data_IF_837003637105
#
_entry.id   IF_837003637105
#
_cell.length_a   1.000
_cell.length_b   1.000
_cell.length_c   1.000
_cell.angle_alpha   90.00
_cell.angle_beta   90.00
_cell.angle_gamma   90.00
#
_symmetry.space_group_name_H-M   'P 1'
#
loop_
_entity.id
_entity.type
_entity.pdbx_description
1 polymer ?
#
# COMPACT_ATOMS: atom_id res chain seq x y z
N UNK A 1 37.33 13.34 19.91
CA UNK A 1 37.71 13.51 18.18
C UNK A 1 36.89 12.08 17.56
N UNK A 2 35.42 12.46 17.38
CA UNK A 2 35.22 13.47 16.52
C UNK A 2 34.03 14.26 16.50
N UNK A 3 33.94 15.59 16.14
CA UNK A 3 32.48 16.14 16.32
C UNK A 3 31.85 16.31 14.71
N UNK A 4 30.71 15.04 15.07
CA UNK A 4 29.82 15.48 13.81
C UNK A 4 30.04 16.81 13.73
N UNK A 5 29.98 16.45 12.04
CA UNK A 5 29.80 18.12 11.24
C UNK A 5 28.39 18.62 11.45
N UNK A 6 28.61 20.13 11.64
CA UNK A 6 27.58 20.87 12.46
C UNK A 6 26.33 20.87 11.31
N UNK A 7 25.10 20.61 11.80
CA UNK A 7 24.31 20.64 10.84
C UNK A 7 24.62 22.01 9.65
N UNK A 8 24.44 21.22 8.17
CA UNK A 8 23.98 22.27 6.98
C UNK A 8 23.29 22.97 7.18
N UNK A 9 23.75 24.25 7.57
CA UNK A 9 22.72 25.37 7.71
C UNK A 9 22.07 25.50 6.69
N UNK A 10 20.61 25.01 5.58
CA UNK A 10 20.23 24.80 5.06
C UNK A 10 19.64 26.83 5.63
N UNK A 11 19.94 27.59 4.67
CA UNK A 11 19.28 29.17 4.69
C UNK A 11 17.53 28.58 4.79
N UNK A 12 16.86 29.52 5.92
CA UNK A 12 15.63 29.11 6.25
C UNK A 12 15.23 29.83 5.14
N UNK A 13 14.04 29.00 4.85
CA UNK A 13 13.75 29.45 3.68
C UNK A 13 12.37 30.28 4.59
N UNK A 14 12.38 31.16 3.38
CA UNK A 14 11.67 32.93 4.05
C UNK A 14 10.08 32.40 4.11
N UNK A 15 9.68 32.36 5.02
CA UNK A 15 8.89 31.63 6.00
C UNK A 15 7.45 32.48 6.20
N UNK A 16 6.54 33.51 5.27
CA UNK A 16 5.52 33.83 5.34
C UNK A 16 4.85 34.58 3.62
N UNK A 17 5.37 34.02 2.57
CA UNK A 17 4.91 34.31 1.13
C UNK A 17 4.17 33.46 0.86
N UNK A 18 3.04 33.88 0.19
CA UNK A 18 2.07 32.99 -0.48
C UNK A 18 2.87 32.30 -1.72
N UNK A 19 3.83 32.95 -2.02
CA UNK A 19 4.26 32.12 -3.42
C UNK A 19 5.44 30.55 -2.56
N UNK A 20 5.96 31.15 -1.35
CA UNK A 20 6.52 29.74 -1.01
C UNK A 20 5.53 28.54 -0.28
N UNK A 21 4.52 28.59 0.17
CA UNK A 21 3.43 27.52 -0.22
C UNK A 21 3.20 27.11 -1.26
N UNK A 22 2.84 28.04 -2.01
CA UNK A 22 2.63 27.20 -3.35
C UNK A 22 3.68 26.79 -4.02
N UNK A 23 5.15 27.05 -4.01
CA UNK A 23 5.66 26.18 -4.33
C UNK A 23 6.22 24.82 -3.82
N UNK A 24 5.72 24.79 -2.40
CA UNK A 24 6.21 23.64 -1.80
C UNK A 24 4.89 22.78 -1.88
N UNK A 25 3.46 22.89 -2.03
CA UNK A 25 2.63 22.28 -2.70
C UNK A 25 3.02 21.50 -3.93
N UNK A 26 3.32 22.17 -4.90
CA UNK A 26 3.86 21.78 -6.43
C UNK A 26 4.74 20.87 -6.41
N UNK A 27 5.74 21.40 -5.23
CA UNK A 27 6.76 20.21 -5.39
C UNK A 27 6.16 19.03 -4.47
N UNK A 28 5.78 18.88 -3.30
CA UNK A 28 4.98 17.85 -2.99
C UNK A 28 3.86 16.85 -3.80
N UNK A 29 3.22 17.67 -4.74
CA UNK A 29 1.97 16.66 -5.73
C UNK A 29 3.08 16.29 -7.19
N UNK A 30 4.44 16.84 -7.18
CA UNK A 30 4.99 16.35 -8.36
C UNK A 30 6.09 15.40 -7.48
N UNK A 31 6.55 15.05 -6.33
CA UNK A 31 6.91 13.97 -5.87
C UNK A 31 6.04 13.18 -5.63
N UNK A 32 4.60 12.99 -5.28
CA UNK A 32 3.92 12.36 -5.47
C UNK A 32 3.67 11.66 -6.58
N UNK A 33 3.49 12.32 -7.67
CA UNK A 33 2.79 11.95 -8.88
C UNK A 33 3.88 11.06 -8.80
N UNK A 34 5.57 11.77 -9.43
CA UNK A 34 6.69 10.71 -9.80
C UNK A 34 6.78 9.43 -8.98
N UNK A 35 6.66 9.52 -7.76
CA UNK A 35 6.69 8.29 -6.38
C UNK A 35 5.38 7.13 -7.09
N UNK A 36 4.44 7.42 -7.19
CA UNK A 36 2.69 6.86 -7.45
C UNK A 36 3.72 5.59 -9.44
N UNK A 37 4.19 6.22 -9.83
CA UNK A 37 4.17 6.08 -11.30
C UNK A 37 5.28 4.92 -11.14
N UNK A 38 6.34 5.48 -10.53
CA UNK A 38 7.86 4.59 -9.85
C UNK A 38 6.89 3.19 -8.96
N UNK A 39 5.92 3.54 -8.44
CA UNK A 39 5.66 2.29 -7.42
C UNK A 39 4.77 1.29 -8.25
N UNK A 40 3.96 2.10 -9.56
CA UNK A 40 3.18 1.21 -10.45
C UNK A 40 4.11 0.43 -11.21
N UNK A 41 4.75 0.67 -11.59
CA UNK A 41 6.12 -0.36 -12.70
C UNK A 41 6.25 -1.17 -11.84
N UNK A 42 6.83 -0.73 -10.29
CA UNK A 42 7.58 -2.17 -9.57
C UNK A 42 6.19 -3.12 -9.04
N UNK A 43 5.44 -2.26 -8.83
CA UNK A 43 4.30 -3.63 -8.64
C UNK A 43 3.91 -4.88 -9.62
N UNK A 44 4.03 -3.87 -11.11
CA UNK A 44 4.19 -4.33 -12.19
C UNK A 44 5.17 -5.34 -12.09
N UNK A 45 6.62 -5.08 -11.99
CA UNK A 45 7.66 -6.04 -11.68
C UNK A 45 7.27 -7.01 -11.09
N UNK A 46 6.67 -6.71 -9.59
CA UNK A 46 6.70 -8.28 -8.57
C UNK A 46 5.58 -8.71 -8.85
N UNK A 47 4.38 -7.93 -9.53
CA UNK A 47 3.49 -9.61 -9.65
C UNK A 47 4.08 -10.31 -10.88
N UNK A 48 4.27 -10.02 -11.84
CA UNK A 48 5.21 -10.68 -13.09
C UNK A 48 5.92 -11.94 -12.73
N UNK A 49 7.20 -11.60 -11.40
CA UNK A 49 8.00 -11.91 -11.02
C UNK A 49 7.27 -12.92 -9.43
N UNK A 50 5.83 -12.63 -9.27
CA UNK A 50 5.03 -13.73 -8.27
C UNK A 50 4.78 -14.89 -9.43
N UNK A 51 4.16 -14.79 -10.73
CA UNK A 51 3.54 -15.57 -11.32
C UNK A 51 4.79 -16.72 -11.48
N UNK A 52 5.71 -16.05 -12.02
CA UNK A 52 7.19 -16.87 -12.42
C UNK A 52 7.46 -17.60 -11.16
N UNK A 53 7.44 -16.99 -9.81
CA UNK A 53 7.65 -17.96 -8.68
C UNK A 53 7.02 -19.10 -8.75
N UNK A 54 5.43 -18.68 -8.52
CA UNK A 54 4.32 -19.91 -8.50
C UNK A 54 4.27 -21.24 -9.27
N UNK A 55 4.81 -20.73 -10.28
CA UNK A 55 5.15 -21.96 -11.51
C UNK A 55 6.13 -22.40 -11.27
N UNK A 56 7.21 -22.25 -10.82
CA UNK A 56 8.44 -22.84 -10.01
C UNK A 56 8.70 -23.65 -8.87
N UNK A 57 7.92 -22.95 -7.83
CA UNK A 57 7.80 -23.76 -6.73
C UNK A 57 6.22 -24.50 -6.33
N UNK A 58 5.44 -24.91 -7.55
CA UNK A 58 4.14 -25.29 -7.32
C UNK A 58 3.59 -25.07 -5.63
N UNK A 59 3.76 -23.53 -5.67
CA UNK A 59 2.46 -23.35 -4.57
C UNK A 59 1.65 -22.98 -4.74
N UNK A 60 0.18 -22.91 -4.00
CA UNK A 60 -1.19 -22.45 -4.15
C UNK A 60 -1.07 -21.26 -4.82
N UNK A 61 -1.44 -20.86 -6.03
CA UNK A 61 -1.69 -19.16 -6.47
C UNK A 61 -2.45 -18.58 -5.01
N UNK A 62 -3.57 -19.13 -4.66
CA UNK A 62 -4.32 -18.55 -3.57
C UNK A 62 -3.52 -18.45 -2.46
N UNK A 63 -2.85 -19.52 -1.80
CA UNK A 63 -2.14 -19.09 -0.72
C UNK A 63 -0.79 -18.23 -0.86
N UNK A 64 -0.41 -18.01 -2.25
CA UNK A 64 0.06 -16.45 -2.45
C UNK A 64 -0.24 -15.37 -2.64
N UNK A 65 -1.51 -15.13 -3.43
CA UNK A 65 -2.55 -14.18 -3.14
C UNK A 65 -2.95 -13.93 -1.82
N UNK A 66 -3.38 -14.25 -1.06
CA UNK A 66 -4.26 -14.51 0.22
C UNK A 66 -2.92 -14.09 1.51
N UNK A 67 -1.90 -14.41 1.48
CA UNK A 67 -0.76 -14.60 2.34
C UNK A 67 0.10 -13.54 2.27
N UNK A 68 1.06 -14.35 1.05
CA UNK A 68 2.33 -13.64 0.76
C UNK A 68 2.17 -11.92 0.15
N UNK A 69 1.46 -11.85 -0.70
CA UNK A 69 1.26 -10.40 -1.31
C UNK A 69 0.47 -9.64 -0.39
N UNK A 70 -0.12 -9.57 1.01
CA UNK A 70 -0.55 -8.65 1.67
C UNK A 70 1.06 -8.88 2.61
N UNK A 71 0.95 -9.82 3.56
CA UNK A 71 2.42 -9.58 4.08
C UNK A 71 3.65 -8.26 3.70
N UNK A 72 3.75 -8.60 2.53
CA UNK A 72 5.01 -7.64 1.64
C UNK A 72 4.57 -5.83 1.85
N UNK A 73 3.18 -6.38 1.86
CA UNK A 73 3.31 -4.99 1.38
C UNK A 73 2.67 -4.28 3.25
N UNK A 74 2.50 -5.00 4.13
CA UNK A 74 2.42 -4.65 5.62
C UNK A 74 3.27 -3.94 6.25
N UNK A 75 4.77 -4.86 5.50
CA UNK A 75 6.10 -4.67 6.47
C UNK A 75 6.16 -3.21 5.92
N UNK A 76 5.60 -2.27 5.07
CA UNK A 76 6.33 -0.64 4.66
C UNK A 76 5.11 -0.46 5.96
N UNK A 77 4.42 -0.57 6.43
CA UNK A 77 3.30 0.07 7.23
C UNK A 77 3.47 -0.83 8.89
N UNK A 78 4.58 -1.65 9.21
CA UNK A 78 4.76 -1.94 10.27
C UNK A 78 6.27 -1.24 10.81
N UNK A 79 7.67 -0.92 9.30
CA UNK A 79 8.33 0.08 9.55
C UNK A 79 7.82 1.58 9.85
N UNK A 80 7.14 1.80 9.67
CA UNK A 80 6.80 2.67 9.43
C UNK A 80 6.26 3.34 10.92
N UNK A 81 5.22 2.13 11.59
CA UNK A 81 4.52 2.14 13.18
C UNK A 81 6.05 1.60 14.38
N UNK A 82 7.25 0.65 14.11
CA UNK A 82 8.03 1.01 14.60
C UNK A 82 8.81 1.96 15.13
N UNK A 83 9.27 2.55 13.64
CA UNK A 83 9.46 4.27 13.96
C UNK A 83 8.81 5.44 14.39
N UNK A 84 7.35 5.13 14.80
CA UNK A 84 6.43 6.11 15.75
C UNK A 84 6.57 5.92 16.79
N UNK A 85 7.00 4.60 17.44
CA UNK A 85 6.95 3.53 18.69
C UNK A 85 8.03 4.26 19.23
N UNK A 86 9.14 3.82 19.06
CA UNK A 86 10.36 4.35 19.05
C UNK A 86 10.42 5.81 19.68
N UNK A 87 10.05 6.58 18.60
CA UNK A 87 9.45 8.04 19.21
C UNK A 87 8.59 8.11 20.58
N UNK A 88 8.06 7.12 21.11
CA UNK A 88 7.65 7.16 22.02
C UNK A 88 5.80 7.61 22.08
N UNK A 89 5.78 7.74 20.50
CA UNK A 89 4.05 8.45 19.52
C UNK A 89 3.03 7.00 19.52
N UNK A 90 2.95 6.43 20.58
CA UNK A 90 1.63 4.91 20.57
C UNK A 90 0.29 5.50 20.00
N UNK A 91 -0.33 6.63 20.21
CA UNK A 91 -1.05 7.31 20.02
C UNK A 91 -0.77 7.04 18.09
N UNK A 92 0.16 8.11 17.67
CA UNK A 92 0.01 7.73 16.49
C UNK A 92 0.32 6.74 15.71
N UNK A 93 0.94 5.64 16.58
CA UNK A 93 1.29 4.28 15.73
C UNK A 93 -0.43 3.84 15.76
N UNK A 94 -1.06 3.54 16.85
CA UNK A 94 -2.51 3.42 16.50
C UNK A 94 -3.49 3.93 16.01
N UNK A 95 -2.69 5.38 15.61
CA UNK A 95 -4.09 5.96 14.15
C UNK A 95 -3.97 5.47 13.03
N UNK A 96 -2.24 5.13 12.50
CA UNK A 96 -1.86 5.45 11.31
C UNK A 96 -2.13 3.27 10.82
N UNK A 97 -2.24 2.73 11.84
CA UNK A 97 -2.57 1.45 11.67
C UNK A 97 -4.35 1.13 11.62
N UNK A 98 -4.99 1.78 12.09
CA UNK A 98 -6.66 1.44 12.61
C UNK A 98 -7.22 2.51 10.94
N UNK A 99 -6.49 3.37 10.63
CA UNK A 99 -6.56 4.34 9.22
C UNK A 99 -6.35 3.62 8.38
N UNK A 100 -5.27 2.73 8.39
CA UNK A 100 -4.70 2.24 7.07
C UNK A 100 -5.49 1.28 6.69
N UNK A 101 -5.95 0.25 7.89
CA UNK A 101 -6.86 -1.06 7.70
C UNK A 101 -8.14 -0.81 7.22
N UNK A 102 -8.36 0.27 7.94
CA UNK A 102 -10.16 1.28 7.62
C UNK A 102 -10.11 1.57 6.26
N UNK A 103 -9.49 2.18 5.76
CA UNK A 103 -9.60 2.57 4.25
C UNK A 103 -9.15 1.43 2.95
N UNK A 104 -8.57 0.22 3.64
CA UNK A 104 -8.33 -0.73 2.92
C UNK A 104 -9.43 -1.46 2.53
N UNK A 105 -10.43 -2.06 3.93
CA UNK A 105 -11.50 -2.78 3.69
C UNK A 105 -12.48 -2.01 3.28
N UNK A 106 -12.67 -0.74 3.50
CA UNK A 106 -14.11 0.60 3.38
C UNK A 106 -14.17 0.78 2.10
N UNK A 107 -12.99 1.14 1.50
CA UNK A 107 -13.19 1.59 0.26
C UNK A 107 -12.01 0.80 -0.89
N UNK A 108 -10.69 0.43 -0.71
CA UNK A 108 -10.21 -0.27 -1.46
C UNK A 108 -10.81 -1.54 -2.13
N UNK A 109 -11.60 -2.51 -0.98
CA UNK A 109 -12.29 -3.99 -1.89
C UNK A 109 -13.48 -3.68 -2.25
N UNK A 110 -14.12 -2.38 -1.99
CA UNK A 110 -15.57 -2.14 -2.82
C UNK A 110 -15.02 -1.83 -4.06
N UNK A 111 -14.18 -0.86 -4.25
CA UNK A 111 -13.63 -0.08 -5.41
C UNK A 111 -12.88 -1.21 -6.42
N UNK A 112 -12.51 -2.09 -5.91
CA UNK A 112 -11.57 -2.88 -6.97
C UNK A 112 -12.83 -4.06 -7.05
N UNK A 113 -13.72 -4.33 -6.36
CA UNK A 113 -14.90 -5.09 -6.64
C UNK A 113 -15.76 -4.12 -8.27
N UNK A 114 -15.93 -3.28 -7.55
CA UNK A 114 -16.67 -1.98 -8.71
C UNK A 114 -15.70 -1.79 -10.05
N UNK A 115 -14.63 -2.06 -10.12
CA UNK A 115 -13.67 -1.57 -11.34
C UNK A 115 -13.52 -2.78 -11.53
N UNK A 116 -13.33 -3.91 -11.38
CA UNK A 116 -13.77 -5.73 -12.25
C UNK A 116 -15.05 -4.92 -12.71
N UNK A 117 -16.53 -5.31 -12.26
CA UNK A 117 -17.47 -5.11 -12.90
C UNK A 117 -17.43 -4.03 -14.05
N UNK A 118 -16.75 -3.07 -13.62
CA UNK A 118 -16.85 -2.04 -14.75
C UNK A 118 -15.86 -2.28 -15.90
N UNK A 119 -14.45 -2.65 -15.83
CA UNK A 119 -13.70 -3.31 -16.96
C UNK A 119 -14.43 -4.74 -17.45
N UNK A 120 -14.93 -5.13 -17.13
CA UNK A 120 -15.63 -6.46 -17.37
C UNK A 120 -16.75 -6.05 -18.62
N UNK A 121 -17.55 -4.91 -17.93
CA UNK A 121 -18.92 -4.25 -18.97
C UNK A 121 -18.16 -3.61 -19.68
N UNK A 122 -16.57 -2.94 -20.09
CA UNK A 122 -15.88 -2.58 -21.01
C UNK A 122 -15.00 -3.29 -21.71
N UNK A 123 -15.10 -5.24 -21.57
CA UNK A 123 -14.34 -5.76 -22.16
C UNK A 123 -14.94 -7.24 -22.25
N UNK A 124 -16.22 -6.79 -22.94
CA UNK A 124 -17.04 -7.86 -23.28
C UNK A 124 -16.52 -8.20 -24.95
N UNK A 125 -15.13 -8.46 -25.41
CA UNK A 125 -15.28 -8.92 -26.42
C UNK A 125 -14.61 -10.23 -26.65
N UNK A 126 -15.21 -11.33 -25.43
CA UNK A 126 -14.08 -12.60 -25.41
C UNK A 126 -13.43 -13.30 -24.84
N UNK A 127 -12.31 -12.22 -24.18
CA UNK A 127 -11.26 -12.88 -23.20
C UNK A 127 -11.31 -12.77 -22.00
N UNK A 128 -11.91 -13.46 -21.32
CA UNK A 128 -11.60 -13.87 -19.79
C UNK A 128 -12.73 -12.97 -18.71
N UNK A 129 -13.61 -13.33 -18.40
CA UNK A 129 -14.78 -13.64 -17.01
C UNK A 129 -14.03 -13.19 -15.98
N UNK A 130 -12.93 -12.61 -15.13
CA UNK A 130 -12.24 -12.39 -14.40
C UNK A 130 -13.67 -11.37 -13.82
N UNK A 131 -14.58 -12.26 -13.17
CA UNK A 131 -15.07 -11.38 -12.49
C UNK A 131 -14.74 -11.77 -11.05
N UNK A 132 -13.87 -10.53 -10.20
CA UNK A 132 -13.71 -11.11 -8.94
C UNK A 132 -14.94 -10.64 -8.09
N UNK A 133 -15.25 -12.04 -7.71
CA UNK A 133 -16.43 -12.17 -6.73
C UNK A 133 -15.99 -12.26 -5.02
N UNK A 134 -16.48 -11.75 -4.58
CA UNK A 134 -15.84 -12.20 -2.90
C UNK A 134 -16.64 -13.65 -2.44
N UNK A 135 -15.98 -14.12 -3.03
CA UNK A 135 -16.09 -15.85 -2.68
C UNK A 135 -14.91 -16.58 -1.83
N UNK A 136 -15.16 -15.96 -0.38
CA UNK A 136 -14.40 -16.38 0.62
C UNK A 136 -15.01 -17.52 1.15
N UNK A 137 -13.37 -18.84 0.66
CA UNK A 137 -13.73 -20.41 2.01
C UNK A 137 -14.45 -20.05 2.75
N UNK A 138 -14.95 -21.00 3.10
CA UNK A 138 -15.33 -20.83 4.84
C UNK A 138 -14.16 -21.41 5.61
N UNK A 139 -12.89 -21.44 5.42
CA UNK A 139 -12.04 -21.69 6.55
C UNK A 139 -10.81 -19.80 6.24
N UNK A 140 -11.11 -19.52 4.93
CA UNK A 140 -10.51 -17.92 5.05
C UNK A 140 -11.32 -16.90 6.16
N UNK A 141 -12.47 -17.23 5.93
CA UNK A 141 -13.71 -16.71 6.34
C UNK A 141 -13.47 -17.07 8.17
N UNK A 142 -13.48 -18.21 8.41
CA UNK A 142 -13.46 -18.78 9.91
C UNK A 142 -12.02 -17.93 10.35
N UNK A 143 -10.40 -17.98 9.35
CA UNK A 143 -9.29 -17.80 10.17
C UNK A 143 -9.70 -15.86 9.90
N UNK A 144 -10.11 -15.34 8.90
CA UNK A 144 -10.39 -13.72 9.71
C UNK A 144 -11.49 -13.11 10.61
N UNK A 145 -12.44 -13.29 10.81
CA UNK A 145 -13.07 -13.75 11.99
C UNK A 145 -12.61 -14.30 13.13
N UNK A 146 -11.56 -14.96 13.01
CA UNK A 146 -10.98 -15.04 14.59
C UNK A 146 -9.50 -14.43 14.62
N UNK A 147 -8.68 -14.33 13.48
CA UNK A 147 -7.96 -12.73 13.84
C UNK A 147 -8.06 -11.21 13.65
N UNK A 148 -10.06 -11.02 13.65
CA UNK A 148 -10.05 -9.55 13.76
C UNK A 148 -10.59 -9.81 15.56
N UNK A 149 -11.21 -10.55 16.11
CA UNK A 149 -11.48 -11.29 17.53
C UNK A 149 -10.24 -11.09 18.58
N UNK A 150 -9.46 -11.01 17.92
CA UNK A 150 -7.76 -11.18 18.87
C UNK A 150 -7.13 -9.98 18.79
#
# INVERSE_FOLDING_TARGET
LDQAPSPLNTPPIPTNNKLTKIYLLIKDISTLILTTILIVCLCQFIVDSLEGAIEKLHISSSFTAAIILPLVSSIIEFVTCISCALKNKIELTIAVTQNSTSQILCFIAPITLAASNLIFYTKSNGEANILLDFDFKSFDLISTIFSVAI
#
